data_IF_631753827087
#
_entry.id   IF_631753827087
#
_cell.length_a   1.000
_cell.length_b   1.000
_cell.length_c   1.000
_cell.angle_alpha   90.00
_cell.angle_beta   90.00
_cell.angle_gamma   90.00
#
_symmetry.space_group_name_H-M   'P 1'
#
loop_
_entity.id
_entity.type
_entity.pdbx_description
1 polymer ?
#
# COMPACT_ATOMS: atom_id res chain seq x y z
N UNK A 1 7.39 52.29 -17.69
CA UNK A 1 7.15 51.94 -16.24
C UNK A 1 5.98 51.13 -15.94
N UNK A 2 4.92 51.39 -16.41
CA UNK A 2 3.46 50.29 -15.83
C UNK A 2 3.74 49.33 -16.01
N UNK A 3 4.07 48.76 -17.22
CA UNK A 3 4.15 47.38 -17.68
C UNK A 3 5.40 46.64 -16.70
N UNK A 4 5.75 47.22 -16.50
CA UNK A 4 7.28 46.58 -15.60
C UNK A 4 7.08 46.24 -14.21
N UNK A 5 6.26 47.12 -13.89
CA UNK A 5 5.26 47.33 -12.10
C UNK A 5 4.46 45.82 -12.53
N UNK A 6 3.33 45.77 -13.06
CA UNK A 6 2.68 44.69 -12.89
C UNK A 6 3.46 43.26 -13.53
N UNK A 7 4.42 43.40 -14.34
CA UNK A 7 5.41 41.69 -14.04
C UNK A 7 5.93 41.63 -13.12
N UNK A 8 6.82 42.57 -12.52
CA UNK A 8 7.41 42.93 -11.13
C UNK A 8 6.00 42.33 -10.25
N UNK A 9 4.75 42.40 -9.94
CA UNK A 9 3.74 41.97 -9.19
C UNK A 9 3.08 40.61 -9.93
N UNK A 10 2.89 40.26 -10.76
CA UNK A 10 2.70 39.40 -11.40
C UNK A 10 3.59 38.22 -10.73
N UNK A 11 4.87 38.57 -10.52
CA UNK A 11 5.97 37.66 -10.31
C UNK A 11 6.34 37.03 -9.35
N UNK A 12 5.57 38.42 -8.32
CA UNK A 12 5.69 38.32 -6.88
C UNK A 12 4.49 37.16 -5.96
N UNK A 13 3.61 37.26 -6.76
CA UNK A 13 2.28 36.37 -6.75
C UNK A 13 2.45 35.10 -7.11
N UNK A 14 3.25 34.72 -7.97
CA UNK A 14 3.37 33.19 -8.21
C UNK A 14 4.59 32.65 -7.48
N UNK A 15 5.70 33.25 -6.47
CA UNK A 15 6.27 33.19 -5.41
C UNK A 15 5.81 32.49 -4.39
N UNK A 16 4.56 33.46 -3.73
CA UNK A 16 4.36 33.21 -2.59
C UNK A 16 3.28 32.03 -2.81
N UNK A 17 3.04 31.58 -3.50
CA UNK A 17 1.47 30.38 -3.76
C UNK A 17 2.39 28.72 -3.63
N UNK A 18 3.48 29.12 -2.88
CA UNK A 18 4.09 27.62 -1.50
C UNK A 18 2.86 26.95 -0.69
N UNK A 19 2.95 25.88 -0.84
CA UNK A 19 1.81 25.07 -0.17
C UNK A 19 2.29 24.90 1.13
N UNK A 20 1.63 25.95 2.31
CA UNK A 20 2.24 25.80 3.28
C UNK A 20 2.00 24.66 4.08
N UNK A 21 2.57 23.59 4.42
CA UNK A 21 2.41 22.49 4.65
C UNK A 21 2.05 22.76 6.31
N UNK A 22 1.16 22.80 6.71
CA UNK A 22 0.94 23.16 8.85
C UNK A 22 1.17 21.60 8.84
N UNK A 23 2.33 21.27 10.44
CA UNK A 23 2.91 20.51 10.47
C UNK A 23 1.76 19.78 11.35
N UNK A 24 1.19 18.85 11.25
CA UNK A 24 0.29 17.93 12.04
C UNK A 24 0.54 17.58 13.74
N UNK A 25 -0.04 18.05 14.44
CA UNK A 25 0.07 17.78 15.70
C UNK A 25 -0.57 16.68 16.12
N UNK A 26 0.23 15.85 16.94
CA UNK A 26 0.00 14.45 16.99
C UNK A 26 -0.09 14.00 18.49
N UNK A 27 0.32 15.14 19.45
CA UNK A 27 0.45 14.75 20.83
C UNK A 27 -1.34 14.81 21.74
N UNK A 28 -1.99 15.04 20.76
CA UNK A 28 -3.40 15.05 20.98
C UNK A 28 -4.15 13.89 20.69
N UNK A 29 -3.39 13.27 19.81
CA UNK A 29 -4.47 11.27 19.49
C UNK A 29 -3.82 10.62 20.39
N UNK A 30 -4.66 9.70 20.77
CA UNK A 30 -4.18 8.21 21.69
C UNK A 30 -3.16 7.56 20.77
N UNK A 31 -2.74 6.38 21.19
CA UNK A 31 -2.27 5.24 20.44
C UNK A 31 -3.38 4.51 19.40
N UNK A 32 -4.10 4.05 19.99
CA UNK A 32 -5.52 3.36 19.22
C UNK A 32 -6.18 4.25 18.24
N UNK A 33 -5.87 5.70 18.17
CA UNK A 33 -6.16 6.98 17.23
C UNK A 33 -5.10 6.61 16.33
N UNK A 34 -3.96 6.69 16.63
CA UNK A 34 -2.74 6.96 15.61
C UNK A 34 -2.82 5.57 14.57
N UNK A 35 -3.43 4.37 15.38
CA UNK A 35 -3.24 3.21 14.89
C UNK A 35 -4.02 3.90 13.11
N UNK A 36 -5.29 3.31 14.00
CA UNK A 36 -6.44 3.99 12.80
C UNK A 36 -6.10 4.54 11.67
N UNK A 37 -5.72 5.93 12.31
CA UNK A 37 -5.67 7.52 11.29
C UNK A 37 -4.64 6.40 10.36
N UNK A 38 -3.50 5.95 10.51
CA UNK A 38 -2.26 5.10 9.82
C UNK A 38 -3.04 4.41 8.58
N UNK A 39 -3.89 3.34 9.10
CA UNK A 39 -4.82 2.81 8.36
C UNK A 39 -5.80 3.55 7.31
N UNK A 40 -6.46 4.04 7.43
CA UNK A 40 -7.11 5.21 6.28
C UNK A 40 -5.84 5.89 5.70
N UNK A 41 -5.35 6.43 5.82
CA UNK A 41 -3.99 7.56 5.20
C UNK A 41 -3.60 6.12 4.32
N UNK A 42 -2.76 4.74 4.41
CA UNK A 42 -2.71 4.03 3.49
C UNK A 42 -3.88 3.09 2.91
N UNK A 43 -4.63 3.17 3.19
CA UNK A 43 -6.23 3.08 1.91
C UNK A 43 -5.87 4.06 1.16
N UNK A 44 -5.99 5.64 1.27
CA UNK A 44 -6.23 6.62 1.09
C UNK A 44 -5.07 6.59 0.08
N UNK A 45 -3.94 6.39 0.47
CA UNK A 45 -2.85 6.61 -0.26
C UNK A 45 -2.69 5.32 -1.51
N UNK A 46 -3.64 4.24 -0.93
CA UNK A 46 -3.66 3.62 -2.02
C UNK A 46 -4.62 3.73 -3.31
N UNK A 47 -5.69 4.52 -2.99
CA UNK A 47 -6.88 4.89 -3.85
C UNK A 47 -6.30 5.85 -4.60
N UNK A 48 -4.80 6.75 -4.13
CA UNK A 48 -4.70 7.86 -5.21
C UNK A 48 -3.39 7.54 -5.68
N UNK A 49 -2.90 5.96 -5.65
CA UNK A 49 -1.37 5.25 -6.35
C UNK A 49 -0.35 6.14 -5.99
N UNK A 50 -0.24 6.76 -4.68
CA UNK A 50 1.13 7.44 -3.97
C UNK A 50 1.83 6.41 -3.16
N UNK A 51 0.77 5.49 -2.32
CA UNK A 51 1.69 4.52 -1.68
C UNK A 51 0.57 3.43 -1.85
N UNK A 52 1.52 2.11 -2.07
CA UNK A 52 0.59 1.01 -2.78
C UNK A 52 1.07 0.07 -2.11
N UNK A 53 2.30 0.04 -1.08
CA UNK A 53 2.94 -0.94 0.20
C UNK A 53 1.67 -1.05 1.09
N UNK A 54 1.26 -2.73 1.89
CA UNK A 54 0.67 -2.19 2.78
C UNK A 54 1.36 -3.64 3.44
N UNK A 55 0.98 -4.12 5.37
CA UNK A 55 1.29 -5.15 5.66
C UNK A 55 0.30 -5.51 6.33
N UNK A 56 0.01 -6.94 5.87
CA UNK A 56 -0.93 -7.75 6.51
C UNK A 56 -0.64 -8.82 7.74
N UNK A 57 -0.84 -8.59 8.85
CA UNK A 57 -0.64 -9.20 9.70
C UNK A 57 -1.50 -10.76 9.90
N UNK A 58 -1.03 -11.68 11.04
CA UNK A 58 -1.78 -13.27 11.04
C UNK A 58 -3.48 -12.66 10.97
N UNK A 59 -3.96 -13.64 10.06
CA UNK A 59 -5.83 -13.42 9.52
C UNK A 59 -6.08 -13.86 9.12
N UNK A 60 -7.25 -14.00 8.87
CA UNK A 60 -8.35 -14.15 7.45
C UNK A 60 -8.53 -13.09 7.00
N UNK A 61 -8.70 -12.79 5.52
CA UNK A 61 -8.62 -11.77 4.80
C UNK A 61 -9.65 -12.04 3.36
N UNK A 62 -10.73 -11.12 3.03
CA UNK A 62 -11.47 -11.23 1.82
C UNK A 62 -11.41 -9.85 0.83
N UNK A 63 -10.45 -10.72 -0.51
CA UNK A 63 -10.16 -10.15 -1.26
C UNK A 63 -11.30 -8.88 -1.54
N UNK A 64 -11.60 -7.61 -2.71
CA UNK A 64 -12.22 -6.89 -2.56
C UNK A 64 -13.07 -6.11 -1.27
N UNK A 65 -12.88 -6.39 0.07
CA UNK A 65 -13.02 -5.86 1.07
C UNK A 65 -12.26 -5.48 2.14
N UNK A 66 -11.30 -6.37 2.86
CA UNK A 66 -10.19 -6.49 3.66
C UNK A 66 -8.89 -5.96 2.67
N UNK A 67 -9.13 -6.52 1.58
CA UNK A 67 -7.73 -6.50 0.62
C UNK A 67 -7.67 -6.40 -0.62
N UNK A 68 -7.11 -5.21 -1.30
CA UNK A 68 -8.10 -4.79 -2.18
C UNK A 68 -7.58 -5.73 -3.26
N UNK A 69 -8.46 -6.10 -4.58
CA UNK A 69 -8.46 -7.10 -5.70
C UNK A 69 -6.83 -5.82 -6.39
N UNK A 70 -6.20 -7.57 -7.12
CA UNK A 70 -5.05 -6.80 -7.93
C UNK A 70 -3.95 -7.61 -7.71
N UNK A 71 -2.64 -7.38 -8.63
CA UNK A 71 -1.78 -8.44 -8.73
C UNK A 71 -0.55 -7.47 -7.74
N UNK A 72 0.17 -8.48 -6.48
CA UNK A 72 0.78 -7.81 -5.62
C UNK A 72 2.63 -8.87 -6.10
N UNK A 73 3.23 -8.29 -5.64
CA UNK A 73 4.86 -8.78 -5.08
C UNK A 73 4.84 -9.29 -3.63
N UNK A 74 4.96 -10.38 -2.79
CA UNK A 74 4.50 -10.20 -1.39
C UNK A 74 6.14 -11.00 -0.82
N UNK A 75 6.59 -10.19 0.46
CA UNK A 75 7.16 -10.40 0.92
C UNK A 75 7.30 -10.54 2.37
N UNK A 76 7.97 -11.73 3.19
CA UNK A 76 7.84 -11.36 4.49
C UNK A 76 8.49 -10.39 5.46
N UNK A 77 8.11 -9.55 6.10
CA UNK A 77 9.05 -8.76 7.79
C UNK A 77 9.70 -9.35 7.69
N UNK A 78 10.34 -10.70 8.25
CA UNK A 78 10.61 -11.53 9.15
C UNK A 78 10.80 -13.27 8.38
N UNK A 79 9.22 -13.00 8.89
CA UNK A 79 9.21 -14.52 8.02
C UNK A 79 7.60 -14.36 8.19
N UNK A 80 7.05 -15.12 7.37
CA UNK A 80 5.36 -15.74 7.77
C UNK A 80 4.95 -16.57 6.44
N UNK A 81 3.71 -16.93 6.51
CA UNK A 81 3.22 -17.83 5.92
C UNK A 81 1.57 -17.79 4.87
N UNK A 82 1.27 -18.26 3.83
CA UNK A 82 0.55 -17.58 3.57
C UNK A 82 -0.23 -18.50 2.42
N UNK A 83 -1.42 -18.57 2.52
CA UNK A 83 -2.91 -19.83 2.19
C UNK A 83 -3.30 -18.50 1.59
N UNK A 84 -3.92 -19.16 0.28
CA UNK A 84 -4.46 -18.49 -0.92
C UNK A 84 -5.82 -19.34 -1.36
N UNK A 85 -7.25 -18.97 -0.99
CA UNK A 85 -8.32 -19.55 -1.58
C UNK A 85 -9.24 -19.17 -2.60
N UNK A 86 -9.63 -19.72 -3.41
CA UNK A 86 -10.82 -19.44 -4.19
C UNK A 86 -11.92 -18.60 -3.90
N UNK A 87 -12.39 -19.58 -2.58
CA UNK A 87 -13.22 -18.84 -1.96
C UNK A 87 -13.26 -19.37 -0.52
N UNK A 88 -14.25 -19.34 0.40
CA UNK A 88 -14.14 -19.90 1.62
C UNK A 88 -14.19 -21.31 2.22
N UNK A 89 -15.29 -22.01 1.00
CA UNK A 89 -15.56 -23.52 1.02
C UNK A 89 -14.44 -24.29 -0.23
N UNK A 90 -13.83 -23.53 -0.72
CA UNK A 90 -12.50 -24.06 -1.61
C UNK A 90 -11.36 -24.59 -0.92
N UNK A 91 -10.75 -25.60 -1.39
CA UNK A 91 -9.46 -26.00 -1.57
C UNK A 91 -8.36 -24.83 -1.58
N UNK A 92 -7.69 -24.34 -0.96
CA UNK A 92 -6.42 -23.72 -1.07
C UNK A 92 -5.69 -23.68 -2.34
N UNK A 93 -5.82 -23.19 -3.69
CA UNK A 93 -5.14 -23.05 -4.64
C UNK A 93 -3.23 -22.62 -4.64
N UNK A 94 -3.18 -22.08 -3.80
CA UNK A 94 -1.53 -21.78 -3.37
C UNK A 94 -1.47 -21.13 -2.03
N UNK A 95 -0.42 -22.51 -1.32
CA UNK A 95 0.13 -22.16 0.14
C UNK A 95 1.83 -21.94 0.10
N UNK A 96 2.68 -20.89 0.45
CA UNK A 96 4.04 -20.79 0.56
C UNK A 96 4.50 -20.08 1.85
N UNK A 97 5.70 -20.37 2.41
CA UNK A 97 6.37 -20.23 3.56
C UNK A 97 7.48 -18.60 2.76
N UNK A 98 7.28 -18.13 3.66
CA UNK A 98 8.24 -16.99 3.27
C UNK A 98 9.78 -16.15 4.16
N UNK A 99 10.76 -16.64 3.93
CA UNK A 99 11.64 -15.98 4.89
C UNK A 99 12.44 -14.54 4.33
N UNK A 100 12.58 -14.05 4.97
CA UNK A 100 12.97 -12.60 4.56
C UNK A 100 14.57 -12.75 4.67
N UNK A 101 14.92 -13.72 5.51
CA UNK A 101 16.78 -13.88 5.71
C UNK A 101 17.14 -14.25 4.80
N UNK A 102 16.20 -15.25 3.61
CA UNK A 102 16.70 -15.81 2.64
C UNK A 102 16.78 -15.41 1.56
N UNK A 103 16.22 -13.50 1.74
CA UNK A 103 15.66 -12.59 0.44
C UNK A 103 14.39 -13.18 -0.47
N UNK A 104 13.71 -14.25 0.51
CA UNK A 104 12.19 -14.96 -0.77
C UNK A 104 11.29 -14.36 -0.50
N UNK A 105 10.66 -14.49 -1.68
CA UNK A 105 9.35 -13.79 -2.43
C UNK A 105 8.60 -13.87 -3.04
N UNK A 106 7.20 -14.10 -3.07
CA UNK A 106 6.41 -14.12 -3.92
C UNK A 106 6.56 -13.39 -5.38
N UNK A 107 7.03 -13.54 -6.35
CA UNK A 107 6.89 -12.26 -7.37
C UNK A 107 5.41 -11.85 -7.69
N UNK A 108 4.83 -12.66 -8.13
CA UNK A 108 3.32 -12.21 -8.39
C UNK A 108 2.27 -12.88 -7.88
N UNK A 109 1.33 -12.47 -7.14
CA UNK A 109 0.42 -13.20 -6.79
C UNK A 109 -0.90 -12.37 -7.02
N UNK A 110 -1.39 -13.02 -7.99
CA UNK A 110 -2.87 -12.44 -8.25
C UNK A 110 -4.28 -12.27 -7.36
N UNK A 111 -4.52 -11.60 -6.76
CA UNK A 111 -5.88 -11.69 -6.28
C UNK A 111 -6.95 -11.21 -6.76
N UNK A 112 -7.87 -12.15 -6.80
CA UNK A 112 -9.14 -11.58 -7.32
C UNK A 112 -10.75 -11.14 -6.22
N UNK A 113 -11.59 -9.97 -6.50
CA UNK A 113 -12.24 -10.48 -5.80
C UNK A 113 -13.04 -11.79 -5.51
N UNK A 114 -13.48 -11.96 -4.03
CA UNK A 114 -14.12 -13.22 -3.39
C UNK A 114 -12.82 -13.95 -2.75
N UNK A 115 -11.86 -14.21 -3.26
CA UNK A 115 -10.49 -15.00 -2.41
C UNK A 115 -10.49 -14.61 -1.40
N UNK A 116 -9.89 -15.53 -0.48
CA UNK A 116 -9.92 -15.40 0.51
C UNK A 116 -8.19 -15.65 0.92
N UNK A 117 -7.32 -14.52 1.63
CA UNK A 117 -6.47 -14.61 1.87
C UNK A 117 -6.33 -15.25 3.64
N UNK A 118 -4.97 -16.02 4.02
CA UNK A 118 -5.10 -16.56 5.39
C UNK A 118 -3.82 -16.39 5.31
N UNK A 119 -3.34 -15.34 6.47
CA UNK A 119 -1.64 -15.25 6.77
C UNK A 119 -1.90 -16.49 8.19
N UNK A 120 -1.49 -17.48 8.10
CA UNK A 120 -0.99 -18.43 9.52
C UNK A 120 0.06 -17.91 10.65
N UNK A 121 1.26 -17.03 9.86
CA UNK A 121 2.49 -16.82 10.61
C UNK A 121 2.65 -15.81 10.20
N UNK A 122 3.29 -15.25 11.12
CA UNK A 122 4.21 -13.71 10.70
C UNK A 122 3.56 -12.58 10.62
N UNK A 123 4.60 -11.48 9.62
CA UNK A 123 3.68 -10.71 9.07
C UNK A 123 4.54 -10.10 7.51
N UNK A 124 3.08 -9.87 6.22
CA UNK A 124 3.20 -9.93 5.30
C UNK A 124 3.23 -8.57 4.42
N UNK A 125 4.69 -7.84 4.04
CA UNK A 125 4.63 -7.03 3.25
C UNK A 125 4.32 -7.11 1.57
N UNK A 126 2.92 -6.70 1.42
CA UNK A 126 1.96 -6.24 0.10
C UNK A 126 2.56 -5.31 -0.66
N UNK A 127 2.88 -5.27 -1.88
CA UNK A 127 3.53 -4.44 -2.79
C UNK A 127 3.04 -4.52 -4.52
N UNK A 128 2.68 -3.36 -4.83
CA UNK A 128 2.16 -3.80 -6.38
C UNK A 128 3.02 -4.22 -7.30
N UNK A 129 2.62 -5.22 -7.94
CA UNK A 129 3.27 -6.34 -8.89
C UNK A 129 3.80 -4.77 -10.27
N UNK A 130 5.11 -5.08 -10.50
CA UNK A 130 5.50 -3.83 -11.49
C UNK A 130 5.77 -4.49 -13.01
N UNK A 131 5.69 -5.90 -12.93
CA UNK A 131 5.95 -6.42 -13.87
C UNK A 131 7.60 -7.21 -14.43
N UNK A 132 7.78 -7.42 -15.15
CA UNK A 132 9.45 -7.91 -15.63
C UNK A 132 10.32 -7.10 -15.88
N UNK A 133 9.88 -5.83 -16.30
CA UNK A 133 10.61 -5.07 -16.69
C UNK A 133 10.96 -4.99 -18.20
N UNK A 134 10.11 -5.92 -18.99
CA UNK A 134 10.05 -6.08 -20.64
C UNK A 134 9.10 -5.35 -20.96
N UNK A 135 9.66 -4.07 -22.33
CA UNK A 135 8.98 -3.94 -22.70
C UNK A 135 8.86 -4.61 -24.54
N UNK A 136 8.10 -4.87 -25.01
CA UNK A 136 7.87 -5.55 -26.37
C UNK A 136 7.42 -4.25 -26.87
N UNK A 137 8.63 -4.36 -27.74
CA UNK A 137 8.38 -2.86 -29.01
C UNK A 137 7.67 -3.87 -30.52
#
# INVERSE_FOLDING_TARGET
MKKIVALLLALLFVLASVPVYAKTDFDSYTTEELISLRVSINVELLLRGAEKDFVVPIGVYTVGEDIPAGSYTVRAVTYGYITLYEDADSFYSFSEGINNADGEYIGKLTLEKGNIVKVLSGRLLFSPYQGLGFSFE
#
